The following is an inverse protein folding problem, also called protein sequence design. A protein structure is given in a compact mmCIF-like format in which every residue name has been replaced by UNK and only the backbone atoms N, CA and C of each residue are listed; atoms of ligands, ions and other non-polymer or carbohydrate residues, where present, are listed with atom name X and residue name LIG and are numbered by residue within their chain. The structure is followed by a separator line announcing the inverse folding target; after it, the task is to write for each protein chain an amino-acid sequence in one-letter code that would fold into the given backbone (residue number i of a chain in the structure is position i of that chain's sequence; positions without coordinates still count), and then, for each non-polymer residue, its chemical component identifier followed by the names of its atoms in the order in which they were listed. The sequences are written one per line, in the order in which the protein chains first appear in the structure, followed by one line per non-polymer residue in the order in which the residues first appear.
data_IF_780013600782
#
_entry.id   IF_780013600782
#
_cell.length_a   1.000
_cell.length_b   1.000
_cell.length_c   1.000
_cell.angle_alpha   90.00
_cell.angle_beta   90.00
_cell.angle_gamma   90.00
#
_symmetry.space_group_name_H-M   'P 1'
#
loop_
_entity.id
_entity.type
_entity.pdbx_description
1 polymer ?
#
# COMPACT_ATOMS: atom_id res chain seq x y z
N UNK A 1 17.71 -11.57 -21.29
CA UNK A 1 17.88 -11.57 -20.05
C UNK A 1 18.73 -12.60 -19.32
N UNK A 2 19.94 -12.73 -19.61
CA UNK A 2 20.54 -13.99 -18.62
C UNK A 2 20.24 -14.19 -17.39
N UNK A 3 19.74 -14.94 -17.21
CA UNK A 3 19.48 -15.38 -15.20
C UNK A 3 20.38 -16.15 -14.80
N UNK A 4 20.70 -16.19 -13.50
CA UNK A 4 21.30 -17.17 -12.60
C UNK A 4 20.66 -18.51 -12.00
N UNK A 5 19.38 -18.32 -11.97
CA UNK A 5 18.17 -18.82 -11.34
C UNK A 5 17.38 -20.07 -12.30
N UNK A 6 16.95 -21.01 -11.76
CA UNK A 6 16.45 -21.92 -12.79
C UNK A 6 15.02 -21.89 -12.79
N UNK A 7 14.03 -21.15 -11.93
CA UNK A 7 12.90 -20.60 -11.73
C UNK A 7 12.31 -19.89 -10.82
N UNK A 8 11.45 -19.25 -10.80
CA UNK A 8 10.94 -18.47 -10.19
C UNK A 8 9.03 -18.66 -9.37
N UNK A 9 9.25 -18.68 -8.31
CA UNK A 9 7.77 -18.96 -7.53
C UNK A 9 7.49 -17.63 -6.73
N UNK A 10 5.89 -17.84 -6.25
CA UNK A 10 5.84 -16.86 -5.73
C UNK A 10 4.83 -17.57 -4.14
N UNK A 11 5.07 -17.00 -3.23
CA UNK A 11 3.66 -16.89 -1.53
C UNK A 11 3.29 -15.51 -1.66
N UNK A 12 1.70 -15.70 -1.72
CA UNK A 12 0.99 -14.62 -1.60
C UNK A 12 1.39 -14.49 0.47
N UNK A 13 1.95 -13.52 0.94
CA UNK A 13 1.97 -13.30 1.99
C UNK A 13 1.39 -11.88 2.06
N UNK A 14 0.56 -11.23 1.37
CA UNK A 14 -1.03 -10.17 1.71
C UNK A 14 -1.77 -9.71 2.64
N UNK A 15 -1.55 -8.90 3.76
CA UNK A 15 -2.95 -9.04 4.48
C UNK A 15 -3.99 -8.79 3.81
N UNK A 16 -4.46 -8.94 2.36
CA UNK A 16 -5.46 -9.51 1.55
C UNK A 16 -4.97 -10.00 0.09
N UNK A 17 -5.32 -10.48 0.30
CA UNK A 17 -5.78 -11.49 -1.17
C UNK A 17 -6.38 -11.34 -1.96
N UNK A 18 -7.47 -11.04 -1.77
CA UNK A 18 -9.01 -10.63 -2.72
C UNK A 18 -8.73 -9.79 -3.57
N UNK A 19 -8.00 -8.77 -3.19
CA UNK A 19 -7.87 -7.74 -4.50
C UNK A 19 -6.59 -7.07 -4.57
N UNK A 20 -6.01 -6.32 -5.11
CA UNK A 20 -4.64 -5.46 -5.89
C UNK A 20 -5.32 -3.87 -5.29
N UNK A 21 -6.01 -3.36 -5.45
CA UNK A 21 -6.31 -1.90 -5.04
C UNK A 21 -7.59 -1.79 -5.86
N UNK A 22 -7.41 0.12 -5.71
CA UNK A 22 -8.26 0.60 -6.01
C UNK A 22 -8.28 1.58 -7.29
N UNK A 23 -9.12 1.84 -8.27
CA UNK A 23 -8.69 2.38 -9.41
C UNK A 23 -9.89 3.22 -9.81
N UNK A 24 -9.56 3.97 -10.86
CA UNK A 24 -11.07 5.14 -11.20
C UNK A 24 -11.16 4.18 -12.40
N UNK A 25 -13.00 3.65 -12.69
CA UNK A 25 -13.00 3.22 -14.02
C UNK A 25 -14.20 3.71 -14.65
N UNK A 26 -14.37 3.25 -15.40
CA UNK A 26 -15.86 3.59 -16.00
C UNK A 26 -15.98 5.37 -16.11
N UNK A 27 -17.59 5.45 -16.99
CA UNK A 27 -17.97 6.90 -17.70
C UNK A 27 -18.03 7.77 -16.11
N UNK A 28 -18.18 7.66 -15.22
CA UNK A 28 -18.57 8.08 -13.92
C UNK A 28 -17.36 8.27 -13.14
N UNK A 29 -16.19 7.80 -13.46
CA UNK A 29 -14.90 7.70 -12.40
C UNK A 29 -15.17 7.29 -11.60
N UNK A 30 -15.91 6.25 -10.62
CA UNK A 30 -16.22 5.19 -9.61
C UNK A 30 -14.47 4.30 -9.49
N UNK A 31 -14.56 4.19 -8.04
CA UNK A 31 -13.33 3.25 -7.90
C UNK A 31 -13.87 2.15 -7.88
N UNK A 32 -13.39 1.33 -8.75
CA UNK A 32 -13.54 -0.42 -8.90
C UNK A 32 -12.46 -0.81 -8.01
N UNK A 33 -12.78 -2.30 -7.70
CA UNK A 33 -11.25 -3.37 -7.12
C UNK A 33 -11.07 -3.78 -7.92
N UNK A 34 -9.52 -3.94 -8.13
CA UNK A 34 -8.91 -4.50 -9.50
C UNK A 34 -8.72 -5.97 -8.44
N UNK A 35 -8.71 -6.98 -9.11
CA UNK A 35 -8.66 -8.25 -8.60
C UNK A 35 -7.90 -9.19 -9.68
N UNK A 36 -6.97 -10.28 -9.12
CA UNK A 36 -6.36 -11.02 -10.28
C UNK A 36 -7.39 -12.28 -10.59
N UNK A 37 -7.25 -12.57 -11.90
CA UNK A 37 -7.83 -13.28 -11.92
C UNK A 37 -8.34 -14.73 -11.80
N UNK A 38 -7.08 -15.09 -10.98
CA UNK A 38 -6.59 -16.21 -10.13
C UNK A 38 -5.76 -15.75 -8.86
N UNK A 39 -5.11 -16.85 -7.89
CA UNK A 39 -4.70 -16.75 -6.93
C UNK A 39 -3.32 -16.01 -7.42
N UNK A 40 -2.98 -14.93 -6.46
CA UNK A 40 -1.46 -14.02 -7.08
C UNK A 40 -0.48 -14.99 -7.41
N UNK A 41 -0.38 -16.29 -6.24
CA UNK A 41 0.65 -16.79 -6.51
C UNK A 41 1.43 -17.21 -7.83
N UNK A 42 0.31 -18.05 -8.43
CA UNK A 42 -0.12 -18.85 -9.32
C UNK A 42 0.08 -17.73 -10.65
N UNK A 43 -0.82 -17.11 -10.53
CA UNK A 43 -0.75 -15.82 -11.67
C UNK A 43 0.19 -15.47 -11.91
N UNK A 44 1.38 -14.69 -10.98
CA UNK A 44 2.71 -14.01 -11.18
C UNK A 44 3.57 -15.35 -11.45
N UNK A 45 3.68 -16.54 -10.70
CA UNK A 45 4.41 -17.72 -11.11
C UNK A 45 4.50 -18.11 -13.00
N UNK A 46 3.22 -17.90 -13.15
CA UNK A 46 2.85 -18.87 -14.68
C UNK A 46 3.60 -17.63 -15.81
N UNK A 47 3.36 -16.42 -15.17
CA UNK A 47 3.80 -14.86 -16.03
C UNK A 47 5.26 -14.98 -15.52
N UNK A 48 5.78 -15.36 -15.06
CA UNK A 48 7.64 -15.54 -14.97
C UNK A 48 8.28 -16.26 -16.44
N UNK A 49 7.47 -17.29 -16.19
CA UNK A 49 7.56 -18.61 -17.25
C UNK A 49 8.13 -17.99 -18.47
N UNK A 50 7.57 -16.76 -19.45
CA UNK A 50 8.51 -16.09 -20.54
C UNK A 50 9.60 -16.16 -20.35
N UNK A 51 10.14 -15.28 -19.35
CA UNK A 51 11.22 -14.93 -19.30
C UNK A 51 12.67 -15.62 -18.46
N UNK A 52 12.16 -16.76 -18.38
CA UNK A 52 13.30 -17.68 -17.37
C UNK A 52 13.88 -18.50 -18.85
N UNK A 53 12.73 -18.39 -20.12
CA UNK A 53 13.55 -19.84 -21.43
C UNK A 53 14.95 -19.56 -21.89
N UNK A 54 15.60 -18.62 -21.39
CA UNK A 54 17.07 -17.89 -22.18
C UNK A 54 18.19 -18.19 -20.73
N UNK A 55 17.69 -18.45 -20.20
CA UNK A 55 19.04 -18.31 -19.04
C UNK A 55 19.82 -19.67 -18.98
N UNK A 56 21.22 -19.34 -18.81
CA UNK A 56 22.52 -21.11 -18.21
C UNK A 56 21.88 -20.93 -16.64
N UNK A 57 20.93 -21.47 -15.85
CA UNK A 57 20.41 -21.66 -15.27
C UNK A 57 21.18 -22.24 -13.56
N UNK A 58 21.95 -22.30 -12.53
CA UNK A 58 22.63 -22.99 -11.94
C UNK A 58 21.39 -23.51 -11.07
N UNK A 59 21.64 -24.50 -10.41
CA UNK A 59 20.79 -25.38 -9.49
C UNK A 59 19.64 -24.62 -8.32
N UNK A 60 19.82 -23.13 -8.41
CA UNK A 60 19.24 -22.70 -7.57
C UNK A 60 17.65 -21.98 -8.07
N UNK A 61 16.64 -21.93 -7.47
CA UNK A 61 15.35 -21.16 -7.34
C UNK A 61 14.84 -20.04 -6.74
N UNK A 62 14.08 -18.94 -7.32
CA UNK A 62 13.47 -17.66 -6.90
C UNK A 62 12.48 -18.02 -5.68
N UNK A 63 12.46 -17.87 -4.64
CA UNK A 63 11.08 -17.67 -4.20
C UNK A 63 10.65 -16.49 -3.59
N UNK A 64 9.77 -15.33 -3.95
CA UNK A 64 8.93 -14.25 -3.75
C UNK A 64 8.26 -14.57 -3.01
N UNK A 65 8.23 -13.98 -1.29
CA UNK A 65 7.26 -13.89 -0.51
C UNK A 65 6.54 -12.18 -0.77
N UNK A 66 5.33 -12.05 -1.48
CA UNK A 66 4.71 -10.81 -1.52
C UNK A 66 3.96 -10.24 -0.13
N UNK A 67 4.50 -9.66 0.75
CA UNK A 67 4.13 -8.40 2.25
C UNK A 67 2.68 -7.95 1.48
N UNK A 68 3.35 -6.98 0.22
CA UNK A 68 2.73 -5.86 -0.65
C UNK A 68 2.75 -6.01 -2.04
N UNK A 69 1.25 -5.59 -2.35
CA UNK A 69 0.93 -5.79 -3.66
C UNK A 69 -0.07 -4.80 -4.10
N UNK A 70 0.33 -3.51 -4.21
CA UNK A 70 -1.08 -2.88 -4.30
C UNK A 70 -0.98 -1.81 -5.62
N UNK A 71 -2.06 -1.37 -6.36
CA UNK A 71 -2.27 -0.64 -7.20
C UNK A 71 -3.13 0.67 -7.22
N UNK A 72 -2.79 1.24 -7.54
CA UNK A 72 -3.62 3.26 -7.77
C UNK A 72 -3.25 3.78 -8.60
N UNK A 73 -4.36 4.53 -8.43
CA UNK A 73 -4.10 5.86 -9.55
C UNK A 73 -4.56 7.04 -9.01
N UNK A 74 -3.70 7.69 -9.87
CA UNK A 74 -4.36 9.39 -9.20
C UNK A 74 -3.71 10.12 -10.76
N UNK A 75 -4.59 11.27 -10.75
CA UNK A 75 -5.39 12.32 -12.14
C UNK A 75 -3.96 13.02 -11.83
N UNK A 76 -3.22 13.31 -12.66
CA UNK A 76 -2.10 14.71 -13.02
C UNK A 76 -2.51 15.47 -14.12
N UNK A 77 -1.61 16.57 -14.17
CA UNK A 77 -1.90 17.34 -15.07
C UNK A 77 -1.71 17.08 -16.45
N UNK A 78 -2.26 17.26 -17.40
CA UNK A 78 -1.61 16.43 -19.09
C UNK A 78 -0.15 17.61 -19.21
N UNK A 79 0.41 17.51 -19.61
CA UNK A 79 1.51 18.24 -20.46
C UNK A 79 1.16 19.20 -21.20
N UNK A 80 1.46 20.12 -22.06
CA UNK A 80 1.02 21.44 -23.23
C UNK A 80 0.66 20.68 -23.99
N UNK A 81 1.31 20.01 -24.75
CA UNK A 81 1.43 19.70 -26.17
C UNK A 81 0.07 18.23 -26.28
N UNK A 82 0.19 17.76 -24.73
CA UNK A 82 -0.96 16.23 -24.92
C UNK A 82 -2.35 16.85 -24.50
N UNK A 83 -2.37 18.09 -23.56
CA UNK A 83 -3.39 18.93 -22.97
C UNK A 83 -4.34 19.72 -23.88
N UNK A 84 -3.42 19.61 -25.01
CA UNK A 84 -4.62 20.08 -26.06
C UNK A 84 -4.92 19.15 -27.34
N UNK A 85 -4.64 17.82 -27.17
CA UNK A 85 -5.01 17.18 -28.24
C UNK A 85 -6.06 15.94 -27.23
N UNK A 86 -5.48 15.60 -26.27
CA UNK A 86 -6.35 14.70 -25.05
C UNK A 86 -7.24 15.59 -23.94
N UNK A 87 -7.20 16.75 -24.02
CA UNK A 87 -7.45 17.38 -22.63
C UNK A 87 -6.87 17.62 -21.27
N UNK A 88 -6.90 18.38 -20.63
CA UNK A 88 -6.03 18.66 -19.42
C UNK A 88 -5.36 17.73 -18.34
N UNK A 89 -6.10 16.70 -18.44
CA UNK A 89 -5.78 15.83 -17.40
C UNK A 89 -5.20 14.29 -17.85
N UNK A 90 -4.50 13.84 -17.12
CA UNK A 90 -3.97 12.58 -17.57
C UNK A 90 -3.42 11.98 -16.00
N UNK A 91 -3.26 10.73 -16.69
CA UNK A 91 -3.46 9.10 -15.15
C UNK A 91 -1.94 9.02 -15.14
N UNK A 92 -2.04 8.72 -13.67
CA UNK A 92 -0.30 8.16 -13.31
C UNK A 92 -0.47 7.25 -12.55
N UNK A 93 -0.47 5.44 -13.07
CA UNK A 93 -0.71 4.24 -12.34
C UNK A 93 0.57 4.21 -11.42
N UNK A 94 0.21 3.87 -9.99
CA UNK A 94 1.25 3.26 -9.64
C UNK A 94 0.91 1.15 -9.40
N UNK A 95 2.24 1.04 -8.93
CA UNK A 95 2.01 0.06 -7.85
C UNK A 95 3.25 -0.30 -7.02
N UNK A 96 2.86 -0.14 -5.93
CA UNK A 96 3.90 -0.37 -4.38
C UNK A 96 3.88 -2.16 -4.22
N UNK A 97 5.32 -2.04 -4.10
CA UNK A 97 5.55 -3.64 -4.23
C UNK A 97 6.40 -3.60 -3.00
N UNK A 98 6.14 -4.95 -2.08
CA UNK A 98 7.02 -5.32 -1.08
C UNK A 98 7.11 -6.53 -0.87
N UNK A 99 8.66 -7.32 -0.65
CA UNK A 99 8.51 -8.57 -1.42
C UNK A 99 10.21 -9.00 -0.48
N UNK A 100 9.85 -10.09 0.58
CA UNK A 100 11.30 -10.71 0.40
C UNK A 100 11.50 -11.70 -1.06
N UNK A 101 13.05 -11.52 -0.74
CA UNK A 101 13.25 -12.79 -1.93
C UNK A 101 14.30 -13.75 -1.27
N UNK A 102 13.79 -14.80 -1.83
CA UNK A 102 14.58 -16.05 -1.14
C UNK A 102 15.01 -16.66 -2.12
N UNK A 103 16.73 -17.66 -2.03
CA UNK A 103 17.10 -18.52 -2.57
C UNK A 103 16.42 -20.09 -2.18
N UNK A 104 15.97 -20.95 -3.00
CA UNK A 104 15.49 -22.07 -2.90
C UNK A 104 16.10 -23.42 -3.10
N UNK A 105 16.41 -24.25 -2.34
CA UNK A 105 17.19 -25.46 -3.01
C UNK A 105 16.81 -26.85 -2.06
N UNK A 106 16.54 -27.66 -2.81
CA UNK A 106 16.38 -28.80 -1.92
C UNK A 106 15.24 -28.69 -0.97
N UNK A 107 14.30 -27.54 -1.07
CA UNK A 107 13.08 -27.81 -0.17
C UNK A 107 13.41 -26.52 1.03
N UNK A 108 14.63 -25.78 0.92
CA UNK A 108 15.43 -24.99 2.03
C UNK A 108 15.22 -23.50 1.59
N UNK A 109 15.01 -23.05 2.40
CA UNK A 109 15.06 -20.99 1.92
C UNK A 109 16.10 -20.21 2.51
N UNK A 110 16.78 -19.80 1.81
CA UNK A 110 18.05 -18.64 2.43
C UNK A 110 17.52 -17.60 1.90
N UNK A 111 16.85 -16.15 2.55
CA UNK A 111 16.91 -15.46 2.27
C UNK A 111 18.00 -14.46 1.97
N UNK A 112 17.48 -13.72 0.70
CA UNK A 112 18.98 -13.34 -0.06
C UNK A 112 18.80 -11.28 0.10
N UNK A 113 17.28 -10.92 0.44
CA UNK A 113 17.00 -9.59 1.10
C UNK A 113 15.36 -9.13 0.41
N UNK A 114 14.95 -8.05 1.06
CA UNK A 114 14.13 -7.53 0.78
C UNK A 114 13.68 -6.36 -0.20
N UNK A 115 12.84 -6.16 -0.76
CA UNK A 115 12.70 -5.16 -2.60
C UNK A 115 11.38 -4.88 -1.91
N UNK A 116 11.43 -3.21 -1.80
CA UNK A 116 10.19 -2.69 -1.45
C UNK A 116 10.77 -1.44 -2.68
N UNK A 117 9.69 -1.03 -3.22
CA UNK A 117 9.73 -0.58 -4.60
C UNK A 117 7.96 -0.16 -5.22
N UNK A 118 8.30 1.29 -5.71
CA UNK A 118 6.86 1.69 -6.21
C UNK A 118 7.20 1.70 -7.96
N UNK A 119 6.29 1.09 -8.92
CA UNK A 119 6.66 0.86 -10.35
C UNK A 119 5.98 1.71 -10.71
N UNK A 120 5.65 2.78 -11.42
CA UNK A 120 5.08 3.91 -12.07
C UNK A 120 5.12 3.52 -13.73
N UNK A 121 3.54 3.95 -14.28
CA UNK A 121 3.54 4.20 -15.92
C UNK A 121 2.55 5.10 -15.62
N UNK A 122 2.81 6.09 -16.55
CA UNK A 122 1.94 7.35 -17.06
C UNK A 122 0.33 6.96 -18.36
N UNK A 123 -0.22 6.17 -17.92
CA UNK A 123 -1.39 5.62 -18.45
C UNK A 123 -2.59 5.50 -17.87
N UNK A 124 -3.64 5.19 -18.31
CA UNK A 124 -4.74 4.97 -17.56
C UNK A 124 -4.69 3.10 -17.09
N UNK A 125 -4.70 3.18 -15.80
CA UNK A 125 -5.24 1.65 -15.26
C UNK A 125 -5.63 0.73 -16.17
N UNK A 126 -6.68 0.95 -16.84
CA UNK A 126 -7.89 0.16 -17.12
C UNK A 126 -6.84 -0.46 -18.49
N UNK A 127 -6.60 0.16 -19.21
CA UNK A 127 -5.67 0.26 -19.85
C UNK A 127 -4.32 -0.02 -20.32
N UNK A 128 -3.71 -0.19 -19.16
CA UNK A 128 -2.25 -0.33 -18.60
C UNK A 128 -1.76 -1.22 -17.49
N UNK A 129 -2.75 -2.02 -16.97
CA UNK A 129 -2.52 -2.73 -15.48
C UNK A 129 -1.78 -3.75 -15.83
N UNK A 130 -2.13 -4.19 -16.97
CA UNK A 130 -1.05 -5.98 -17.36
C UNK A 130 0.18 -4.91 -17.45
N UNK A 131 0.78 -4.16 -18.36
CA UNK A 131 2.02 -3.52 -18.49
C UNK A 131 2.33 -2.99 -17.42
N UNK A 132 2.00 -2.56 -16.07
CA UNK A 132 2.16 -2.35 -15.20
C UNK A 132 2.82 -3.39 -14.16
N UNK A 133 1.75 -4.81 -14.17
CA UNK A 133 2.08 -5.68 -13.50
C UNK A 133 3.39 -6.56 -14.07
N UNK A 134 3.52 -6.77 -15.51
CA UNK A 134 4.75 -7.19 -16.05
C UNK A 134 6.02 -5.81 -16.08
N UNK A 135 5.93 -4.93 -15.69
CA UNK A 135 6.93 -4.25 -15.36
C UNK A 135 7.98 -4.59 -14.17
N UNK A 136 6.61 -4.75 -13.21
CA UNK A 136 6.64 -4.85 -11.61
C UNK A 136 7.55 -6.25 -11.56
N UNK A 137 6.82 -7.57 -12.69
CA UNK A 137 8.02 -8.80 -12.43
C UNK A 137 9.35 -8.68 -12.99
N UNK A 138 9.07 -7.72 -14.25
CA UNK A 138 10.47 -7.82 -14.57
C UNK A 138 11.35 -7.08 -13.65
N UNK A 139 11.23 -6.40 -12.82
CA UNK A 139 11.63 -5.34 -12.07
C UNK A 139 12.25 -6.56 -10.61
N UNK A 140 11.24 -7.29 -10.19
CA UNK A 140 11.63 -8.18 -9.28
C UNK A 140 12.27 -8.89 -9.52
N UNK A 141 12.44 -10.11 -10.60
CA UNK A 141 13.11 -10.72 -11.01
C UNK A 141 14.42 -10.33 -11.48
N UNK A 142 14.73 -8.97 -12.25
CA UNK A 142 15.98 -8.42 -12.44
C UNK A 142 16.96 -8.29 -10.90
N UNK A 143 16.16 -7.81 -9.76
CA UNK A 143 16.70 -7.27 -8.75
C UNK A 143 16.81 -8.63 -7.97
N UNK A 144 15.86 -9.89 -7.90
CA UNK A 144 15.47 -11.11 -7.17
C UNK A 144 17.27 -12.05 -7.69
N UNK A 145 17.17 -11.93 -9.18
CA UNK A 145 18.90 -12.07 -9.70
C UNK A 145 19.94 -11.43 -9.20
N UNK A 146 19.98 -10.07 -9.19
CA UNK A 146 21.04 -9.45 -8.68
C UNK A 146 21.62 -9.94 -7.06
N UNK A 147 20.13 -10.19 -6.21
CA UNK A 147 20.33 -10.51 -5.15
C UNK A 147 21.26 -11.87 -4.91
N UNK A 148 20.71 -13.07 -5.76
CA UNK A 148 21.53 -13.79 -5.76
C UNK A 148 22.81 -13.99 -6.06
N UNK A 149 23.30 -13.18 -7.24
CA UNK A 149 24.60 -12.84 -7.54
C UNK A 149 25.39 -12.48 -6.22
N UNK A 150 25.01 -11.72 -5.55
CA UNK A 150 25.35 -10.88 -4.62
C UNK A 150 25.12 -11.55 -3.69
N UNK A 151 25.12 -12.63 -3.13
CA UNK A 151 24.84 -13.38 -2.07
C UNK A 151 26.44 -13.90 -1.29
N UNK A 152 26.82 -12.64 -0.33
CA UNK A 152 28.01 -12.61 0.26
C UNK A 152 27.61 -13.11 1.42
N UNK A 153 26.44 -13.05 2.42
CA UNK A 153 26.30 -13.58 3.61
C UNK A 153 25.81 -14.92 3.81
N UNK A 154 26.37 -15.76 4.46
CA UNK A 154 25.19 -17.21 4.43
C UNK A 154 23.89 -16.85 5.71
N UNK A 155 22.85 -16.79 5.17
CA UNK A 155 21.81 -16.49 6.06
C UNK A 155 21.04 -17.87 6.37
N UNK A 156 21.02 -18.40 7.75
CA UNK A 156 20.85 -19.90 7.87
C UNK A 156 19.80 -20.32 6.60
N UNK A 157 19.52 -21.25 6.00
CA UNK A 157 18.14 -21.97 5.43
C UNK A 157 17.49 -21.97 6.83
N UNK A 158 16.16 -21.49 5.95
CA UNK A 158 14.82 -22.64 6.84
C UNK A 158 13.67 -23.43 5.82
N UNK A 159 13.04 -23.93 6.43
CA UNK A 159 12.19 -24.98 5.88
C UNK A 159 10.97 -24.39 5.56
N UNK A 160 10.51 -25.43 4.94
CA UNK A 160 9.04 -24.10 3.89
C UNK A 160 8.10 -23.90 4.88
N UNK A 161 7.73 -24.63 6.43
CA UNK A 161 6.91 -24.77 6.91
C UNK A 161 7.16 -23.35 8.15
N UNK A 162 8.55 -23.27 8.12
CA UNK A 162 8.97 -21.90 8.91
C UNK A 162 9.00 -20.60 8.13
N UNK A 163 9.02 -20.58 6.96
CA UNK A 163 8.61 -19.64 5.89
C UNK A 163 7.35 -19.21 6.01
N UNK A 164 6.70 -20.21 6.01
CA UNK A 164 5.23 -20.01 5.92
C UNK A 164 4.47 -19.56 7.61
N UNK A 165 5.29 -20.52 8.68
CA UNK A 165 4.46 -19.96 9.46
C UNK A 165 5.13 -18.05 10.26
N UNK A 166 6.55 -17.58 9.50
CA UNK A 166 7.17 -16.48 9.45
C UNK A 166 6.15 -15.56 8.77
N UNK A 167 5.89 -16.04 7.86
CA UNK A 167 4.64 -15.13 6.77
C UNK A 167 3.53 -15.10 7.52
N UNK A 168 2.87 -15.99 8.36
CA UNK A 168 1.88 -15.60 9.26
C UNK A 168 1.79 -15.19 10.47
N UNK A 169 2.71 -14.84 11.52
CA UNK A 169 2.96 -14.35 12.44
C UNK A 169 2.54 -13.35 12.29
N UNK A 170 2.82 -12.15 11.17
CA UNK A 170 2.55 -10.95 11.11
C UNK A 170 1.07 -10.31 10.99
N UNK A 171 0.21 -11.78 11.33
CA UNK A 171 -1.41 -11.53 11.06
C UNK A 171 -1.60 -12.16 12.26
N UNK A 172 -0.79 -12.81 13.81
CA UNK A 172 -0.88 -12.93 14.73
C UNK A 172 -1.22 -12.14 15.88
N UNK A 173 -2.08 -10.71 15.42
CA UNK A 173 -3.35 -9.84 16.41
C UNK A 173 -3.77 -9.58 16.75
N UNK A 174 -3.71 -9.54 17.91
CA UNK A 174 -5.79 -9.62 19.19
C UNK A 174 -6.67 -8.67 18.03
N UNK A 175 -6.70 -7.78 17.72
CA UNK A 175 -7.33 -7.03 16.53
C UNK A 175 -7.96 -7.79 15.69
N UNK A 176 -7.23 -8.94 14.97
CA UNK A 176 -7.73 -9.72 13.73
C UNK A 176 -8.04 -10.82 14.61
N UNK A 177 -7.63 -11.34 15.62
CA UNK A 177 -8.04 -12.54 15.83
C UNK A 177 -9.60 -12.48 16.80
N UNK A 178 -9.87 -11.32 17.21
CA UNK A 178 -11.13 -10.64 17.98
C UNK A 178 -11.96 -11.08 17.00
N UNK A 179 -13.59 -11.37 17.35
CA UNK A 179 -14.71 -11.50 16.66
C UNK A 179 -15.65 -10.22 15.78
N UNK A 180 -14.78 -9.09 17.04
CA UNK A 180 -15.45 -7.94 17.39
C UNK A 180 -13.91 -7.16 18.36
N UNK A 181 -13.92 -5.44 17.79
CA UNK A 181 -12.56 -4.81 18.90
C UNK A 181 -13.28 -5.12 20.16
N UNK A 182 -12.41 -4.37 21.08
CA UNK A 182 -13.36 -4.47 22.54
C UNK A 182 -13.53 -2.58 22.34
N UNK A 183 -14.63 -2.41 22.88
CA UNK A 183 -15.29 -1.17 22.92
C UNK A 183 -13.89 -0.08 23.80
N UNK A 184 -14.27 0.98 23.10
CA UNK A 184 -12.80 1.80 23.85
C UNK A 184 -12.40 3.15 22.53
N UNK A 185 -11.47 3.86 23.33
CA UNK A 185 -10.54 4.99 22.31
C UNK A 185 -9.04 3.93 22.39
N UNK A 186 -8.37 3.80 21.05
CA UNK A 186 -7.16 3.55 20.73
C UNK A 186 -6.68 5.17 20.65
N UNK A 187 -5.88 5.05 22.05
CA UNK A 187 -4.96 6.71 21.74
C UNK A 187 -3.57 5.79 20.85
N UNK A 188 -3.56 5.18 20.81
CA UNK A 188 -2.05 4.95 19.68
C UNK A 188 -2.48 3.71 18.88
N UNK A 189 -1.70 3.44 17.95
CA UNK A 189 -2.01 2.45 16.20
C UNK A 189 -1.76 1.18 17.51
N UNK A 190 -0.57 0.77 18.49
CA UNK A 190 -0.10 -0.33 19.36
C UNK A 190 -1.58 -0.09 20.27
N UNK A 191 -2.27 0.25 20.45
CA UNK A 191 -3.58 0.19 21.44
C UNK A 191 -4.43 -0.66 20.39
N UNK A 192 -4.96 -0.42 19.14
CA UNK A 192 -5.61 -0.86 18.49
C UNK A 192 -5.50 -2.36 18.13
N UNK A 193 -3.72 -2.60 17.83
CA UNK A 193 -3.30 -4.01 17.41
C UNK A 193 -3.64 -4.66 18.10
N UNK A 194 -3.11 -4.28 19.97
CA UNK A 194 -3.42 -5.32 20.74
C UNK A 194 -4.94 -5.31 21.20
N UNK A 195 -5.46 -4.59 20.64
CA UNK A 195 -6.95 -4.49 20.84
C UNK A 195 -7.47 -4.66 22.30
N UNK A 196 -6.34 -3.55 22.76
CA UNK A 196 -6.92 -3.37 24.16
C UNK A 196 -6.80 -1.55 24.07
N UNK A 197 -7.97 -1.12 24.20
CA UNK A 197 -8.13 0.75 24.30
C UNK A 197 -8.17 1.39 25.31
N UNK A 198 -7.49 2.11 25.17
CA UNK A 198 -6.63 3.32 26.74
C UNK A 198 -7.91 3.57 27.68
N UNK A 199 -9.10 3.81 26.95
CA UNK A 199 -10.34 4.44 27.65
C UNK A 199 -11.75 3.79 26.97
N UNK A 200 -12.45 3.37 28.36
CA UNK A 200 -13.48 2.11 28.25
C UNK A 200 -14.91 2.96 28.22
N UNK A 201 -14.91 4.39 28.87
CA UNK A 201 -16.19 4.66 28.89
C UNK A 201 -15.85 6.07 28.05
N UNK A 202 -16.85 6.26 27.20
CA UNK A 202 -16.77 7.38 26.25
C UNK A 202 -18.17 7.13 25.82
N UNK A 203 -18.34 8.99 25.28
CA UNK A 203 -19.31 8.84 24.50
C UNK A 203 -19.43 9.91 23.38
N UNK A 204 -19.99 9.53 21.89
CA UNK A 204 -19.61 10.16 20.75
C UNK A 204 -20.89 11.11 20.63
N UNK A 205 -20.29 12.10 20.25
CA UNK A 205 -21.33 13.40 20.13
C UNK A 205 -20.95 13.34 17.63
N UNK A 206 -22.21 12.86 17.36
CA UNK A 206 -21.74 13.04 15.86
C UNK A 206 -22.30 14.33 15.16
N UNK A 207 -22.15 15.16 14.68
CA UNK A 207 -22.20 16.23 14.31
C UNK A 207 -23.01 16.18 12.96
N UNK A 208 -23.53 17.36 12.15
CA UNK A 208 -23.76 17.06 10.74
C UNK A 208 -22.73 17.38 9.75
N UNK A 209 -21.53 17.69 10.35
CA UNK A 209 -20.14 18.01 9.84
C UNK A 209 -18.85 17.48 10.39
N UNK A 210 -18.74 16.82 11.74
CA UNK A 210 -17.86 16.67 12.41
C UNK A 210 -18.39 15.56 13.37
N UNK A 211 -17.64 14.46 13.25
CA UNK A 211 -17.51 13.07 14.48
C UNK A 211 -16.86 13.52 16.08
N UNK A 212 -17.26 14.01 16.99
CA UNK A 212 -16.42 14.50 18.22
C UNK A 212 -16.60 13.10 19.61
N UNK A 213 -15.42 13.20 19.72
CA UNK A 213 -15.35 12.19 20.96
C UNK A 213 -15.48 13.07 22.37
N UNK A 214 -16.15 12.61 23.40
CA UNK A 214 -16.45 13.04 24.72
C UNK A 214 -16.35 11.85 25.41
N UNK A 215 -15.27 12.10 26.78
CA UNK A 215 -15.42 11.00 27.76
C UNK A 215 -15.20 12.13 29.06
N UNK A 216 -16.00 11.21 30.37
CA UNK A 216 -16.05 11.81 31.59
C UNK A 216 -14.07 11.63 31.80
N UNK A 217 -13.99 12.78 32.01
CA UNK A 217 -12.20 13.05 33.19
C UNK A 217 -11.06 13.22 31.96
N UNK A 218 -11.46 13.45 30.72
CA UNK A 218 -10.23 13.63 29.36
C UNK A 218 -10.91 14.79 29.10
N UNK A 219 -9.51 15.46 28.33
CA UNK A 219 -9.59 17.02 27.85
C UNK A 219 -10.14 16.51 26.19
N UNK A 220 -11.48 16.68 25.57
CA UNK A 220 -12.03 16.41 24.20
C UNK A 220 -10.34 16.91 23.22
N UNK A 221 -9.81 18.07 23.22
CA UNK A 221 -8.44 18.64 22.74
C UNK A 221 -7.40 17.09 22.25
N UNK A 222 -7.54 16.32 23.32
CA UNK A 222 -6.79 14.87 23.38
C UNK A 222 -7.70 13.91 22.80
N UNK A 223 -8.70 13.36 23.00
CA UNK A 223 -9.52 12.59 22.06
C UNK A 223 -9.91 12.79 21.00
N UNK A 224 -9.57 14.28 20.13
CA UNK A 224 -10.19 14.76 18.97
C UNK A 224 -8.24 14.00 18.13
N UNK A 225 -7.48 13.39 19.04
CA UNK A 225 -5.66 13.14 18.74
C UNK A 225 -5.94 11.63 18.78
N UNK A 226 -6.38 10.75 19.21
CA UNK A 226 -6.92 9.53 19.58
C UNK A 226 -6.72 8.82 18.29
N UNK A 227 -5.88 8.02 17.54
CA UNK A 227 -5.92 7.18 16.75
C UNK A 227 -7.15 6.44 16.21
N UNK A 228 -7.84 6.04 16.91
CA UNK A 228 -9.82 5.05 16.74
C UNK A 228 -10.43 5.24 17.81
N UNK A 229 -11.74 4.91 17.58
CA UNK A 229 -12.27 3.93 18.81
C UNK A 229 -13.33 2.92 18.09
N UNK A 230 -13.94 2.26 19.06
CA UNK A 230 -14.75 1.46 18.68
C UNK A 230 -16.14 1.52 19.70
N UNK A 231 -17.01 2.24 19.00
CA UNK A 231 -18.30 2.42 20.07
C UNK A 231 -19.37 0.77 20.60
N UNK A 232 -19.06 -0.19 19.67
CA UNK A 232 -20.02 -1.56 20.12
C UNK A 232 -20.50 -1.74 19.16
N UNK A 233 -20.49 -1.05 17.98
CA UNK A 233 -21.21 -0.89 16.41
C UNK A 233 -20.49 -1.00 15.29
N UNK A 234 -19.69 0.59 15.53
CA UNK A 234 -18.46 0.83 14.58
C UNK A 234 -17.30 1.29 14.90
N UNK A 235 -16.03 0.57 13.95
CA UNK A 235 -14.74 1.05 14.46
C UNK A 235 -14.53 1.89 13.36
N UNK A 236 -13.90 3.21 13.92
CA UNK A 236 -13.35 4.41 13.19
C UNK A 236 -12.28 4.72 13.65
N UNK A 237 -11.59 5.08 12.56
CA UNK A 237 -10.37 5.68 12.50
C UNK A 237 -10.10 7.01 12.21
N UNK A 238 -9.03 7.94 12.92
CA UNK A 238 -8.78 9.45 12.65
C UNK A 238 -8.26 9.19 11.69
N UNK A 239 -8.47 10.17 10.69
CA UNK A 239 -7.77 11.13 9.40
C UNK A 239 -8.24 12.25 9.44
N UNK A 240 -7.18 13.27 9.24
CA UNK A 240 -6.93 14.67 9.09
C UNK A 240 -7.68 15.33 10.56
N UNK A 241 -8.27 14.93 10.66
CA UNK A 241 -9.58 16.11 11.84
C UNK A 241 -10.84 15.46 11.79
N UNK A 242 -10.95 14.11 11.54
CA UNK A 242 -12.12 13.44 11.75
C UNK A 242 -12.23 11.97 11.61
N UNK A 243 -12.93 11.58 12.32
CA UNK A 243 -13.14 9.88 12.28
C UNK A 243 -14.17 9.42 11.18
N UNK A 244 -13.78 8.33 10.68
CA UNK A 244 -14.39 7.54 9.42
C UNK A 244 -14.15 6.02 9.69
N UNK A 245 -15.58 5.33 9.67
CA UNK A 245 -15.82 3.96 9.49
C UNK A 245 -14.90 3.59 8.95
N UNK A 246 -14.15 2.14 9.39
CA UNK A 246 -13.50 1.32 8.45
C UNK A 246 -14.34 -0.13 8.90
N UNK A 247 -14.28 -1.01 8.04
CA UNK A 247 -14.75 -2.45 7.52
C UNK A 247 -13.50 -3.10 7.65
N UNK A 248 -13.71 -4.19 8.59
CA UNK A 248 -12.70 -5.48 8.00
C UNK A 248 -12.75 -6.43 6.82
N UNK A 249 -11.54 -6.70 6.35
CA UNK A 249 -11.25 -7.14 5.18
C UNK A 249 -10.12 -8.02 5.62
N UNK A 250 -10.43 -9.66 5.67
CA UNK A 250 -9.21 -10.30 5.94
C UNK A 250 -8.31 -9.91 6.95
N UNK A 251 -7.10 -10.16 7.17
CA UNK A 251 -6.06 -9.55 8.20
C UNK A 251 -5.73 -7.63 8.15
N UNK A 252 -6.74 -7.16 7.56
CA UNK A 252 -6.55 -5.70 7.66
C UNK A 252 -8.08 -5.17 7.53
N UNK A 253 -7.98 -3.87 7.45
CA UNK A 253 -8.95 -2.66 7.08
C UNK A 253 -9.38 -1.93 6.15
N UNK A 254 -10.13 -1.76 5.85
CA UNK A 254 -10.71 -0.71 4.31
C UNK A 254 -11.53 0.34 4.86
N UNK A 255 -11.28 1.63 4.45
CA UNK A 255 -11.75 2.69 4.59
C UNK A 255 -11.94 4.06 3.66
N UNK A 256 -13.37 4.23 3.28
CA UNK A 256 -13.59 5.57 2.44
C UNK A 256 -13.37 6.19 3.20
N UNK A 257 -12.53 6.99 2.86
CA UNK A 257 -11.73 8.73 3.40
C UNK A 257 -11.31 9.62 2.51
N UNK A 258 -11.10 11.11 3.04
CA UNK A 258 -10.85 11.88 2.21
C UNK A 258 -9.60 11.63 1.82
N UNK A 259 -8.72 12.41 0.78
CA UNK A 259 -7.66 12.64 0.43
C UNK A 259 -6.28 13.19 1.81
N UNK A 260 -5.80 12.11 1.71
CA UNK A 260 -4.78 12.41 3.44
C UNK A 260 -4.48 13.64 2.72
N UNK A 261 -4.50 14.64 3.93
CA UNK A 261 -3.40 16.09 4.04
C UNK A 261 -2.37 15.72 5.00
N UNK A 262 -0.93 15.14 4.47
CA UNK A 262 -0.37 15.18 5.53
C UNK A 262 0.31 16.51 5.94
N UNK A 263 -0.25 17.34 7.03
CA UNK A 263 -0.41 18.96 7.67
C UNK A 263 1.17 19.04 7.56
N UNK A 264 1.80 19.51 6.86
CA UNK A 264 2.80 20.78 7.21
C UNK A 264 2.20 21.66 8.04
N UNK A 265 2.73 21.45 9.44
CA UNK A 265 2.31 22.82 10.24
C UNK A 265 3.57 23.22 9.82
N UNK A 266 2.46 24.71 9.13
CA UNK A 266 2.99 26.10 8.43
C UNK A 266 4.11 27.11 10.03
N UNK A 267 4.77 27.67 8.78
CA UNK A 267 5.14 29.26 9.04
C UNK A 267 4.71 29.76 7.98
N UNK A 268 3.81 30.42 7.75
CA UNK A 268 3.47 31.78 7.01
C UNK A 268 4.70 31.49 5.61
N UNK A 269 4.02 31.33 4.70
CA UNK A 269 5.09 32.00 3.66
C UNK A 269 6.57 31.46 3.54
N UNK A 270 7.14 30.79 2.23
CA UNK A 270 8.21 30.49 2.09
C UNK A 270 8.20 28.98 2.56
N UNK A 271 8.30 27.89 1.53
CA UNK A 271 9.01 26.54 1.23
C UNK A 271 8.13 25.91 0.72
N UNK A 272 7.09 25.60 0.06
CA UNK A 272 6.97 24.57 -1.19
C UNK A 272 8.10 24.40 -1.75
N UNK A 273 8.86 24.03 -1.52
CA UNK A 273 10.47 23.02 -2.31
C UNK A 273 11.19 22.38 -1.07
N UNK A 274 10.58 20.66 -1.01
CA UNK A 274 11.78 20.07 -0.15
C UNK A 274 10.92 18.69 -0.43
N UNK A 275 10.22 18.08 -1.17
CA UNK A 275 11.15 16.65 -1.23
C UNK A 275 10.27 15.87 -2.17
N UNK A 276 10.35 16.14 -3.32
CA UNK A 276 10.09 15.78 -4.86
C UNK A 276 11.94 16.32 -5.55
N UNK A 277 12.96 16.63 -4.62
CA UNK A 277 14.16 16.86 -4.83
C UNK A 277 15.45 15.91 -4.55
N UNK A 278 14.81 14.61 -4.17
CA UNK A 278 15.56 13.23 -3.75
C UNK A 278 15.34 12.46 -4.81
N UNK A 279 14.26 12.18 -5.25
CA UNK A 279 13.91 10.85 -6.64
C UNK A 279 14.44 11.21 -7.73
N UNK A 280 14.79 12.75 -8.37
CA UNK A 280 15.56 12.72 -9.27
C UNK A 280 16.69 13.34 -9.18
N UNK A 281 17.51 12.29 -9.24
CA UNK A 281 19.21 12.69 -9.37
C UNK A 281 19.36 11.68 -10.88
N UNK A 282 18.96 12.15 -12.40
CA UNK A 282 19.32 11.72 -13.64
C UNK A 282 18.34 12.43 -14.53
N UNK A 283 18.82 13.31 -15.36
CA UNK A 283 18.43 14.23 -16.32
C UNK A 283 18.02 15.58 -16.29
N UNK A 284 18.86 16.13 -16.69
CA UNK A 284 18.86 17.70 -16.73
C UNK A 284 17.86 18.53 -17.43
N UNK A 285 17.48 19.72 -17.23
CA UNK A 285 17.28 20.92 -17.46
C UNK A 285 15.58 21.32 -17.66
N UNK A 286 15.12 22.31 -17.27
CA UNK A 286 13.69 22.51 -17.79
C UNK A 286 12.96 23.16 -17.04
N UNK A 287 12.94 24.68 -16.35
CA UNK A 287 12.45 24.91 -15.22
C UNK A 287 10.64 24.90 -15.59
N UNK A 288 9.96 24.94 -14.06
CA UNK A 288 8.48 24.53 -14.03
C UNK A 288 7.86 25.82 -13.38
N UNK A 289 7.09 26.17 -13.83
CA UNK A 289 6.32 27.25 -13.15
C UNK A 289 4.87 26.75 -12.97
N UNK A 290 4.78 27.12 -11.70
CA UNK A 290 3.13 26.18 -11.53
C UNK A 290 2.33 27.13 -11.16
N UNK A 291 1.44 27.56 -11.80
CA UNK A 291 0.16 27.98 -11.37
C UNK A 291 -1.01 27.70 -10.60
N UNK A 292 -1.12 28.28 -9.69
CA UNK A 292 -1.71 27.70 -8.57
C UNK A 292 -3.87 28.05 -9.32
N UNK A 293 -4.00 27.32 -8.92
CA UNK A 293 -5.80 27.42 -9.03
C UNK A 293 -6.55 27.94 -7.81
N UNK A 294 -7.11 29.05 -7.99
CA UNK A 294 -7.91 29.06 -6.46
C UNK A 294 -9.09 28.26 -6.51
N UNK A 295 -9.39 27.79 -5.06
CA UNK A 295 -9.94 26.38 -4.54
C UNK A 295 -11.06 27.79 -4.13
N UNK A 296 -12.33 27.92 -4.88
CA UNK A 296 -13.89 28.00 -4.56
C UNK A 296 -14.30 27.14 -3.64
N UNK A 297 -15.00 27.11 -2.22
CA UNK A 297 -15.36 26.70 -1.23
C UNK A 297 -16.48 25.48 -1.50
N UNK A 298 -16.45 24.56 -2.94
CA UNK A 298 -17.05 23.33 -2.90
C UNK A 298 -16.12 22.48 -2.85
N UNK A 299 -15.39 22.36 -2.03
CA UNK A 299 -14.65 20.78 -1.72
C UNK A 299 -16.11 19.82 -1.29
N UNK A 300 -17.01 19.08 -2.58
CA UNK A 300 -17.39 17.79 -2.41
C UNK A 300 -16.08 17.24 -2.13
N UNK A 301 -16.27 16.39 -0.64
CA UNK A 301 -15.01 15.88 -0.02
C UNK A 301 -15.07 14.24 -0.70
N UNK A 302 -14.33 14.04 -2.01
CA UNK A 302 -14.31 12.89 -2.82
C UNK A 302 -13.77 11.72 -1.24
N UNK A 303 -14.86 10.70 -1.60
CA UNK A 303 -13.73 9.87 -0.59
C UNK A 303 -13.42 8.43 -1.57
N UNK A 304 -12.43 8.35 -0.79
CA UNK A 304 -11.01 7.41 -1.85
C UNK A 304 -11.29 6.45 -0.57
N UNK A 305 -11.11 5.26 -1.17
CA UNK A 305 -11.27 4.21 -1.06
C UNK A 305 -9.39 3.74 -0.72
N UNK A 306 -9.42 3.18 0.84
CA UNK A 306 -7.83 3.37 1.36
C UNK A 306 -7.91 1.91 1.69
N UNK A 307 -7.11 1.17 2.22
CA UNK A 307 -6.44 -0.44 3.32
C UNK A 307 -5.64 -0.05 4.04
N UNK A 308 -5.78 -0.44 4.99
CA UNK A 308 -4.80 0.06 5.85
C UNK A 308 -3.71 -1.11 5.70
N UNK A 309 -2.05 -0.64 6.10
CA UNK A 309 -1.23 -1.73 6.38
C UNK A 309 -1.23 -2.04 7.72
N UNK A 310 -1.02 -3.03 7.79
CA UNK A 310 -1.73 -3.79 9.14
C UNK A 310 -0.10 -3.91 9.76
N UNK A 311 0.94 -3.79 9.19
CA UNK A 311 2.24 -3.70 9.69
C UNK A 311 3.01 -2.09 10.18
N UNK A 312 2.71 -1.22 9.59
CA UNK A 312 2.50 0.10 10.01
C UNK A 312 1.61 0.88 10.06
N UNK A 313 0.44 0.97 9.89
CA UNK A 313 -0.94 1.60 9.98
C UNK A 313 -0.61 2.89 9.24
N UNK A 314 0.10 2.77 7.71
CA UNK A 314 -0.02 3.88 6.84
C UNK A 314 -1.30 2.96 5.70
N UNK A 315 -1.98 3.98 5.35
CA UNK A 315 -3.21 4.20 4.32
C UNK A 315 -3.11 4.21 2.63
N UNK A 316 -3.09 3.39 1.78
CA UNK A 316 -2.93 3.31 0.46
C UNK A 316 -4.15 2.95 0.13
#
# INVERSE_FOLDING_TARGET
MEVHYKAAQFIDGRADTSKLGFVLAGANTEYHRVVFPKPAATYMTEKTIPFLSNGSANNGNLTFVLKHLWVSEVIVKATFGKSLLTGPIDYLSFCYLNSDCYSSVNGEYTLLGNIDTVISIKRWMVGAGEDLLKKTLIDLLQTGDSLFVLQTKKNEPISYDALIKKTQADFDLPILKSSQPERGIYMTYADFLNNNPSIKEFNVIKDKKTESLTSIGLDDSLLNKAWGYYDGTDLNIHINNNYYRVVRSHNTFEIAGPRKLDKFYGTNDKIINASVATFFSGIAAGGFTLLVMGSTNKIMKELIPYQLNIRDGALY
#
